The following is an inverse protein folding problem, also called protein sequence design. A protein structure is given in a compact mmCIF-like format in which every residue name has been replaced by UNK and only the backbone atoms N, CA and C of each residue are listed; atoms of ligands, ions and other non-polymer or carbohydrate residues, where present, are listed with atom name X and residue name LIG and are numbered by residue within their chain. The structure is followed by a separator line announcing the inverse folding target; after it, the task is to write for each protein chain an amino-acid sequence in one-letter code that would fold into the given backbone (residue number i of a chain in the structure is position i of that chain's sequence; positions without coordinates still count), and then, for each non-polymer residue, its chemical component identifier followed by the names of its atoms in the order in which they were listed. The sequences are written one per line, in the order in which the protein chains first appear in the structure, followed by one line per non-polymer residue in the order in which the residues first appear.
data_IF_645285081328
#
_entry.id   IF_645285081328
#
_cell.length_a   1.000
_cell.length_b   1.000
_cell.length_c   1.000
_cell.angle_alpha   90.00
_cell.angle_beta   90.00
_cell.angle_gamma   90.00
#
_symmetry.space_group_name_H-M   'P 1'
#
loop_
_entity.id
_entity.type
_entity.pdbx_description
1 polymer ?
#
# COMPACT_ATOMS: atom_id res chain seq x y z
N UNK A 1 16.31 9.30 7.24
CA UNK A 1 15.81 11.18 6.79
C UNK A 1 14.56 11.18 7.40
N UNK A 2 14.59 13.09 7.82
CA UNK A 2 13.25 13.53 8.59
C UNK A 2 12.14 14.14 7.07
N UNK A 3 10.73 13.45 7.42
CA UNK A 3 10.25 13.73 6.56
C UNK A 3 9.40 15.27 6.52
N UNK A 4 9.48 16.07 4.75
CA UNK A 4 8.98 17.26 4.82
C UNK A 4 8.61 17.03 4.04
N UNK A 5 7.20 18.32 3.17
CA UNK A 5 6.62 18.51 2.23
C UNK A 5 7.53 18.32 0.77
N UNK A 6 8.60 18.93 0.97
CA UNK A 6 9.88 18.76 -0.28
C UNK A 6 10.64 17.80 -0.03
N UNK A 7 10.99 16.92 0.64
CA UNK A 7 11.40 15.45 0.14
C UNK A 7 10.39 14.54 -0.31
N UNK A 8 8.75 14.95 -0.26
CA UNK A 8 7.75 14.10 -0.25
C UNK A 8 7.56 14.41 -1.73
N UNK A 9 7.49 16.23 -1.83
CA UNK A 9 7.64 16.40 -3.76
C UNK A 9 8.72 15.84 -4.37
N UNK A 10 9.55 15.66 -4.14
CA UNK A 10 10.94 15.05 -4.47
C UNK A 10 10.85 13.81 -4.96
N UNK A 11 10.06 13.04 -4.06
CA UNK A 11 9.92 11.37 -4.20
C UNK A 11 8.54 11.19 -5.16
N UNK A 12 8.03 12.48 -5.87
CA UNK A 12 7.27 12.46 -6.55
C UNK A 12 5.59 12.26 -6.10
N UNK A 13 5.36 12.81 -4.73
CA UNK A 13 3.60 13.50 -4.59
C UNK A 13 3.61 14.38 -5.22
N UNK A 14 2.75 14.98 -5.15
CA UNK A 14 1.85 15.56 -5.89
C UNK A 14 1.11 16.84 -4.86
N UNK A 15 1.20 18.46 -5.40
CA UNK A 15 0.44 19.28 -4.21
C UNK A 15 -0.76 18.62 -3.63
N UNK A 16 -1.75 17.93 -4.56
CA UNK A 16 -2.81 17.72 -4.01
C UNK A 16 -2.91 16.27 -3.16
N UNK A 17 -1.40 15.66 -3.27
CA UNK A 17 -1.64 14.54 -2.35
C UNK A 17 -0.95 15.01 -1.09
N UNK A 18 -0.31 16.07 -1.00
CA UNK A 18 -0.01 16.57 -0.23
C UNK A 18 -1.26 17.41 1.26
N UNK A 19 -1.68 18.31 0.35
CA UNK A 19 -2.93 19.05 0.63
C UNK A 19 -4.13 17.60 1.51
N UNK A 20 -4.15 16.65 1.10
CA UNK A 20 -4.83 15.57 1.67
C UNK A 20 -3.91 15.05 2.65
N UNK A 21 -2.83 14.84 2.72
CA UNK A 21 -1.89 14.35 4.00
C UNK A 21 -1.95 15.33 4.69
N UNK A 22 -2.06 16.47 4.69
CA UNK A 22 -1.92 18.18 5.57
C UNK A 22 -3.26 17.86 6.49
N UNK A 23 -4.39 18.04 5.64
CA UNK A 23 -5.90 18.10 5.92
C UNK A 23 -5.77 16.88 7.03
N UNK A 24 -5.27 15.49 6.53
CA UNK A 24 -5.70 14.26 7.79
C UNK A 24 -4.92 14.55 8.71
N UNK A 25 -3.71 15.31 8.98
CA UNK A 25 -3.17 15.58 10.25
C UNK A 25 -3.74 16.87 10.71
N UNK A 26 -3.98 17.85 10.34
CA UNK A 26 -4.90 18.96 10.88
C UNK A 26 -6.05 18.63 11.61
N UNK A 27 -6.69 17.59 11.06
CA UNK A 27 -8.42 17.03 11.67
C UNK A 27 -8.41 15.74 12.55
N UNK A 28 -7.13 15.09 12.68
CA UNK A 28 -6.80 13.82 13.05
C UNK A 28 -5.43 13.75 14.08
N UNK A 29 -4.67 15.05 14.24
CA UNK A 29 -4.00 15.10 15.02
C UNK A 29 -2.16 13.95 14.30
N UNK A 30 -1.16 14.15 14.89
CA UNK A 30 0.10 13.87 14.52
C UNK A 30 0.95 14.82 13.37
N UNK A 31 1.64 13.75 13.06
CA UNK A 31 2.50 14.39 12.41
C UNK A 31 2.73 13.90 10.74
N UNK A 32 3.77 14.59 9.65
CA UNK A 32 3.37 14.11 8.40
C UNK A 32 4.15 12.37 8.22
N UNK A 33 5.63 12.10 9.44
CA UNK A 33 5.83 10.91 9.32
C UNK A 33 5.20 10.05 9.54
N UNK A 34 4.70 10.33 10.96
CA UNK A 34 2.99 8.97 11.33
C UNK A 34 2.10 8.69 10.42
N UNK A 35 1.74 9.67 9.55
CA UNK A 35 0.61 9.56 8.53
C UNK A 35 1.56 8.70 6.92
N UNK A 36 2.59 8.99 6.88
CA UNK A 36 3.10 8.47 5.44
C UNK A 36 3.56 6.82 6.27
N UNK A 37 3.78 6.85 7.40
CA UNK A 37 4.19 5.52 8.18
C UNK A 37 2.94 5.16 7.60
N UNK A 38 1.77 5.44 8.34
CA UNK A 38 0.48 4.07 8.39
C UNK A 38 0.12 4.08 7.23
N UNK A 39 0.74 4.96 5.95
CA UNK A 39 -0.31 4.95 4.73
C UNK A 39 0.49 3.68 4.75
N UNK A 40 1.77 3.55 4.56
CA UNK A 40 3.14 2.28 4.28
C UNK A 40 2.39 1.03 4.72
N UNK A 41 2.68 1.88 6.00
CA UNK A 41 2.27 0.28 6.53
C UNK A 41 0.49 -0.79 6.18
N UNK A 42 -0.20 0.41 5.85
CA UNK A 42 -1.62 -0.23 5.30
C UNK A 42 -1.10 -0.92 3.95
N UNK A 43 -0.17 -0.26 2.68
CA UNK A 43 0.28 -0.69 1.56
C UNK A 43 0.66 -2.27 1.34
N UNK A 44 1.45 -2.03 2.46
CA UNK A 44 2.65 -3.48 3.07
C UNK A 44 1.09 -4.53 3.44
N UNK A 45 -0.10 -4.63 4.19
CA UNK A 45 -0.44 -5.30 4.52
C UNK A 45 -1.52 -5.68 3.21
N UNK A 46 -1.89 -4.78 2.53
CA UNK A 46 -2.87 -4.94 1.87
C UNK A 46 -2.08 -5.98 0.48
N UNK A 47 -0.76 -5.41 0.31
CA UNK A 47 -0.14 -6.19 -0.97
C UNK A 47 0.69 -7.99 -0.29
N UNK A 48 0.47 -7.64 0.82
CA UNK A 48 0.84 -9.59 1.62
C UNK A 48 -0.69 -10.17 1.23
N UNK A 49 -1.64 -9.41 1.56
CA UNK A 49 -2.52 -10.36 1.65
C UNK A 49 -2.92 -10.55 0.21
N UNK A 50 -2.50 -10.01 -0.75
CA UNK A 50 -2.86 -10.39 -2.25
C UNK A 50 -1.90 -10.86 -2.51
N UNK A 51 -1.08 -11.26 -1.99
CA UNK A 51 0.41 -12.14 -2.51
C UNK A 51 -0.10 -14.01 -1.85
N UNK A 52 -0.35 -13.65 -0.61
CA UNK A 52 -0.99 -14.92 0.05
C UNK A 52 -2.34 -15.13 -0.79
N UNK A 53 -2.87 -14.40 -1.12
CA UNK A 53 -3.95 -14.62 -1.82
C UNK A 53 -3.67 -15.45 -3.11
N UNK A 54 -2.97 -15.04 -3.86
CA UNK A 54 -2.40 -15.71 -5.04
C UNK A 54 -1.70 -17.02 -5.34
N UNK A 55 -0.44 -17.10 -3.82
CA UNK A 55 -0.27 -18.26 -3.65
C UNK A 55 -1.08 -19.60 -3.36
N UNK A 56 -2.62 -19.04 -2.62
CA UNK A 56 -3.67 -19.97 -2.72
C UNK A 56 -4.09 -20.64 -3.76
N UNK A 57 -4.32 -19.78 -4.61
CA UNK A 57 -4.87 -19.46 -5.53
C UNK A 57 -4.03 -21.00 -6.83
N UNK A 58 -2.78 -20.38 -6.78
CA UNK A 58 -1.92 -21.50 -7.49
C UNK A 58 -1.59 -22.56 -6.75
N UNK A 59 -1.63 -22.86 -5.33
CA UNK A 59 -1.88 -23.87 -4.95
C UNK A 59 -2.81 -24.77 -5.33
N UNK A 60 -3.71 -24.20 -4.69
CA UNK A 60 -5.26 -25.08 -5.09
C UNK A 60 -5.42 -25.17 -6.91
N UNK A 61 -5.14 -24.72 -7.46
CA UNK A 61 -5.24 -24.96 -8.81
C UNK A 61 -4.44 -26.04 -9.58
N UNK A 62 -2.99 -26.20 -8.83
CA UNK A 62 -2.24 -27.57 -8.87
C UNK A 62 -2.34 -28.31 -8.30
N UNK A 63 -3.38 -28.11 -7.27
CA UNK A 63 -3.95 -29.43 -6.75
C UNK A 63 -5.30 -30.20 -6.69
N UNK A 64 -6.01 -29.39 -7.42
CA UNK A 64 -7.39 -29.76 -7.64
C UNK A 64 -8.20 -30.27 -8.63
N UNK A 65 -8.86 -31.15 -8.84
CA UNK A 65 -9.69 -31.34 -9.71
C UNK A 65 -10.59 -30.20 -10.60
N UNK A 66 -10.52 -30.01 -11.67
CA UNK A 66 -11.00 -28.63 -11.99
C UNK A 66 -11.98 -27.74 -11.50
N UNK A 67 -13.08 -28.19 -10.76
CA UNK A 67 -14.17 -27.17 -10.59
C UNK A 67 -14.45 -26.50 -9.48
N UNK A 68 -13.28 -26.77 -8.13
CA UNK A 68 -13.17 -26.00 -7.00
C UNK A 68 -12.35 -24.64 -7.24
N UNK A 69 -11.34 -24.60 -8.21
CA UNK A 69 -10.69 -23.27 -8.29
C UNK A 69 -11.23 -22.00 -9.28
N UNK A 70 -11.94 -22.37 -9.65
CA UNK A 70 -12.88 -21.66 -10.83
C UNK A 70 -14.23 -20.50 -9.62
N UNK A 71 -14.28 -21.11 -8.21
CA UNK A 71 -15.17 -20.11 -7.34
C UNK A 71 -14.00 -19.32 -6.44
N UNK A 72 -13.27 -19.64 -6.37
CA UNK A 72 -12.02 -19.02 -6.20
C UNK A 72 -10.94 -18.06 -6.47
N UNK A 73 -11.24 -17.87 -7.94
CA UNK A 73 -10.41 -17.11 -8.83
C UNK A 73 -11.65 -16.50 -9.20
N UNK A 74 -12.75 -16.53 -8.94
CA UNK A 74 -13.59 -15.59 -9.09
C UNK A 74 -13.63 -14.42 -7.73
N UNK A 75 -14.19 -15.09 -6.49
CA UNK A 75 -13.93 -14.56 -5.41
C UNK A 75 -12.99 -13.38 -5.22
N UNK A 76 -11.46 -14.01 -5.45
CA UNK A 76 -10.79 -13.18 -5.75
C UNK A 76 -10.83 -11.73 -6.74
N UNK A 77 -11.30 -11.94 -7.87
CA UNK A 77 -11.41 -10.67 -9.03
C UNK A 77 -12.19 -9.87 -8.11
N UNK A 78 -13.55 -10.17 -7.53
CA UNK A 78 -14.29 -8.84 -6.71
C UNK A 78 -13.61 -8.96 -5.49
N UNK A 79 -12.89 -9.64 -4.68
CA UNK A 79 -12.92 -9.22 -3.46
C UNK A 79 -11.23 -7.82 -3.54
N UNK A 80 -10.57 -8.18 -4.11
CA UNK A 80 -9.37 -7.85 -4.30
C UNK A 80 -9.50 -6.09 -4.75
N UNK A 81 -10.14 -5.62 -5.28
CA UNK A 81 -10.43 -4.25 -5.89
C UNK A 81 -11.05 -3.38 -4.84
N UNK A 82 -11.53 -4.15 -4.08
CA UNK A 82 -12.61 -3.43 -3.01
C UNK A 82 -11.51 -3.35 -1.40
N UNK A 83 -10.38 -4.10 -1.55
CA UNK A 83 -9.48 -3.78 -0.45
C UNK A 83 -8.32 -2.86 -1.18
N UNK A 84 -8.56 -2.63 -2.41
CA UNK A 84 -7.43 -1.46 -3.37
C UNK A 84 -8.45 -0.23 -3.15
N UNK A 85 -9.71 -0.12 -3.51
CA UNK A 85 -10.31 1.08 -3.47
C UNK A 85 -10.96 1.94 -2.06
N UNK A 86 -11.31 0.83 -1.11
CA UNK A 86 -11.07 1.48 0.15
C UNK A 86 -9.78 1.63 0.82
N UNK A 87 -8.61 1.43 0.35
CA UNK A 87 -7.50 1.47 0.94
C UNK A 87 -7.03 2.98 0.04
N UNK A 88 -6.59 4.15 0.29
CA UNK A 88 -6.11 5.05 -0.56
C UNK A 88 -4.89 4.30 -1.41
N UNK A 89 -4.98 3.34 -2.47
CA UNK A 89 -4.14 2.80 -2.92
C UNK A 89 -2.97 3.13 -3.40
N UNK A 90 -2.99 4.40 -4.71
CA UNK A 90 -2.42 5.28 -4.92
C UNK A 90 -1.13 6.16 -4.15
N UNK A 91 -2.18 6.70 -2.28
CA UNK A 91 -1.48 7.85 -1.93
C UNK A 91 -0.22 6.49 -0.96
N UNK A 92 -0.96 5.27 -0.29
CA UNK A 92 -0.23 4.72 -0.03
C UNK A 92 0.82 3.73 -0.68
N UNK A 93 0.53 3.62 -1.98
CA UNK A 93 1.62 3.07 -2.92
C UNK A 93 3.31 4.02 -2.70
N UNK A 94 2.83 5.41 -2.85
CA UNK A 94 3.81 6.46 -2.63
C UNK A 94 4.28 6.05 -1.22
N UNK A 95 3.55 6.31 -0.63
CA UNK A 95 3.96 6.32 0.96
C UNK A 95 5.41 4.97 1.05
N UNK A 96 4.96 3.97 0.82
CA UNK A 96 5.35 2.93 0.83
C UNK A 96 6.78 2.51 0.14
N UNK A 97 6.82 3.16 -1.36
CA UNK A 97 7.83 3.62 -1.66
C UNK A 97 8.58 4.39 -1.43
N UNK A 98 8.62 5.70 -1.28
CA UNK A 98 9.38 6.40 -0.66
C UNK A 98 10.05 5.94 0.93
N UNK A 99 9.52 5.14 1.92
CA UNK A 99 9.71 4.72 3.25
C UNK A 99 11.24 3.70 2.53
N UNK A 100 10.69 3.00 1.31
CA UNK A 100 11.73 2.37 0.49
C UNK A 100 12.85 2.86 0.21
N UNK A 101 13.07 3.84 -0.43
CA UNK A 101 13.89 4.49 -0.72
C UNK A 101 14.87 5.40 0.78
N UNK A 102 13.99 5.94 1.43
CA UNK A 102 14.04 6.41 2.30
C UNK A 102 15.73 5.51 3.22
N UNK A 103 14.72 4.25 3.46
CA UNK A 103 15.56 3.08 4.61
C UNK A 103 16.97 2.75 3.58
N UNK A 104 16.77 2.87 2.38
CA UNK A 104 18.27 2.26 1.59
C UNK A 104 19.14 3.61 1.35
N UNK A 105 18.92 4.49 1.42
CA UNK A 105 19.96 5.67 1.73
C UNK A 105 20.08 5.61 3.31
N UNK A 106 19.72 5.11 4.08
CA UNK A 106 20.02 5.52 5.69
C UNK A 106 21.06 4.10 6.27
N UNK A 107 21.03 2.92 5.07
CA UNK A 107 21.67 1.81 5.20
C UNK A 107 22.74 1.75 4.99
N UNK A 108 23.57 2.61 3.55
CA UNK A 108 24.44 2.99 2.70
C UNK A 108 25.35 3.71 3.28
N UNK A 109 24.99 4.53 4.88
CA UNK A 109 25.68 5.87 5.35
C UNK A 109 26.29 4.94 6.50
#
# INVERSE_FOLDING_TARGET
MKVSEETLLESGFSHTDLQKIKSNVENFGGTLDEVIQDLAKRFNVAKWITIVAFVILIFTSVLSTKNNTLSLAFSLIVGLPFIWYLTPAKLAFKAWRYKQYASRIEGDQ
#
